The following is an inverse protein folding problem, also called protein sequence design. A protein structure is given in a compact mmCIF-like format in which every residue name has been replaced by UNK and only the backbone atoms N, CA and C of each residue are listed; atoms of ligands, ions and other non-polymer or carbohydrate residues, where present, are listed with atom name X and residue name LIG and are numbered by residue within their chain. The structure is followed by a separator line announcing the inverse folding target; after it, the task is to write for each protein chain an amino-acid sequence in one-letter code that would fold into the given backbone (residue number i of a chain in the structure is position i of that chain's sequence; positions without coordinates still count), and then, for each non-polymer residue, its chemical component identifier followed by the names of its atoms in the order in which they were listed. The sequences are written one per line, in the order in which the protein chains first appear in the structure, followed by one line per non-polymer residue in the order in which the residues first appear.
data_IF_849900518666
#
_entry.id   IF_849900518666
#
_cell.length_a   1.000
_cell.length_b   1.000
_cell.length_c   1.000
_cell.angle_alpha   90.00
_cell.angle_beta   90.00
_cell.angle_gamma   90.00
#
_symmetry.space_group_name_H-M   'P 1'
#
loop_
_entity.id
_entity.type
_entity.pdbx_description
1 polymer ?
#
# COMPACT_ATOMS: atom_id res chain seq x y z
N UNK A 1 6.54 -31.45 -38.69
CA UNK A 1 7.48 -30.13 -38.59
C UNK A 1 6.27 -29.20 -39.30
N UNK A 2 5.98 -28.10 -37.92
CA UNK A 2 5.39 -26.83 -38.07
C UNK A 2 5.14 -26.55 -36.68
N UNK A 3 6.57 -26.35 -36.01
CA UNK A 3 6.18 -25.15 -34.89
C UNK A 3 4.74 -24.12 -34.88
N UNK A 4 4.25 -24.31 -33.88
CA UNK A 4 3.68 -23.40 -33.36
C UNK A 4 3.94 -22.66 -32.28
N UNK A 5 4.34 -21.52 -32.49
CA UNK A 5 5.29 -20.74 -31.89
C UNK A 5 4.99 -20.93 -30.13
N UNK A 6 5.02 -21.32 -29.42
CA UNK A 6 5.34 -21.29 -28.02
C UNK A 6 6.02 -19.76 -27.39
N UNK A 7 4.95 -18.74 -28.18
CA UNK A 7 5.98 -17.81 -27.63
C UNK A 7 4.79 -16.46 -27.02
N UNK A 8 3.54 -17.28 -26.34
CA UNK A 8 2.54 -16.07 -25.52
C UNK A 8 3.49 -16.11 -24.50
N UNK A 9 3.88 -14.23 -24.65
CA UNK A 9 4.39 -13.36 -23.78
C UNK A 9 3.35 -13.46 -22.13
N UNK A 10 4.26 -14.33 -21.29
CA UNK A 10 3.72 -14.64 -19.78
C UNK A 10 3.92 -13.58 -19.16
N UNK A 11 4.58 -12.34 -19.37
CA UNK A 11 4.76 -11.03 -18.52
C UNK A 11 3.82 -10.18 -18.82
N UNK A 12 2.34 -10.03 -19.22
CA UNK A 12 1.30 -10.02 -18.63
C UNK A 12 0.59 -10.14 -17.60
N UNK A 13 1.34 -10.60 -16.14
CA UNK A 13 0.45 -10.65 -14.84
C UNK A 13 0.09 -9.28 -14.64
N UNK A 14 -0.98 -8.77 -14.81
CA UNK A 14 -1.94 -7.12 -15.12
C UNK A 14 -0.99 -6.60 -14.19
N UNK A 15 -0.75 -5.58 -14.98
CA UNK A 15 -0.68 -4.47 -13.36
C UNK A 15 -1.87 -3.97 -12.85
N UNK A 16 -2.84 -3.99 -13.54
CA UNK A 16 -4.67 -3.65 -13.27
C UNK A 16 -4.27 -4.61 -12.17
N UNK A 17 -4.12 -5.81 -12.05
CA UNK A 17 -4.64 -7.42 -10.85
C UNK A 17 -3.70 -6.43 -9.80
N UNK A 18 -2.34 -5.98 -9.51
CA UNK A 18 -1.59 -6.01 -8.44
C UNK A 18 -2.58 -4.73 -8.06
N UNK A 19 -2.69 -3.57 -8.42
CA UNK A 19 -3.83 -2.43 -8.37
C UNK A 19 -4.84 -2.55 -7.31
N UNK A 20 -5.63 -3.45 -8.30
CA UNK A 20 -7.26 -3.90 -7.77
C UNK A 20 -6.65 -4.35 -6.24
N UNK A 21 -5.92 -5.51 -6.36
CA UNK A 21 -5.40 -6.37 -4.78
C UNK A 21 -5.06 -5.17 -4.16
N UNK A 22 -4.24 -4.49 -4.09
CA UNK A 22 -3.78 -3.00 -3.15
C UNK A 22 -5.15 -2.05 -2.95
N UNK A 23 -6.47 -1.89 -4.05
CA UNK A 23 -7.46 -1.32 -3.77
C UNK A 23 -8.32 -1.94 -2.53
N UNK A 24 -8.16 -3.16 -3.22
CA UNK A 24 -9.20 -4.34 -2.12
C UNK A 24 -8.41 -4.98 -0.66
N UNK A 25 -7.19 -4.45 -0.78
CA UNK A 25 -6.97 -4.52 0.55
C UNK A 25 -6.79 -3.81 1.69
N UNK A 26 -6.78 -2.18 0.59
CA UNK A 26 -7.17 -0.99 1.54
C UNK A 26 -8.19 -0.84 2.13
N UNK A 27 -9.60 -1.33 1.11
CA UNK A 27 -11.09 -1.37 2.04
C UNK A 27 -10.64 -2.16 3.26
N UNK A 28 -10.02 -3.39 3.49
CA UNK A 28 -9.75 -4.17 4.56
C UNK A 28 -9.23 -3.09 6.06
N UNK A 29 -8.63 -1.99 5.62
CA UNK A 29 -7.60 -1.35 6.31
C UNK A 29 -8.53 -0.16 6.91
N UNK A 30 -9.11 0.25 5.77
CA UNK A 30 -10.53 1.18 6.20
C UNK A 30 -11.47 0.59 6.93
N UNK A 31 -11.74 -0.64 6.63
CA UNK A 31 -13.27 -1.17 7.15
C UNK A 31 -12.94 -1.54 9.07
N UNK A 32 -11.04 -1.96 8.91
CA UNK A 32 -10.73 -2.23 10.83
C UNK A 32 -10.39 -0.25 11.27
N UNK A 33 -10.52 0.30 10.31
CA UNK A 33 -10.41 1.76 11.40
C UNK A 33 -11.64 2.27 11.64
N UNK A 34 -12.41 2.22 10.77
CA UNK A 34 -13.82 1.99 11.09
C UNK A 34 -14.22 1.15 12.10
N UNK A 35 -14.08 0.21 12.55
CA UNK A 35 -13.89 -0.75 13.34
C UNK A 35 -13.76 0.12 14.62
N UNK A 36 -12.33 -0.01 14.31
CA UNK A 36 -11.88 0.35 16.14
C UNK A 36 -12.35 1.85 16.56
N UNK A 37 -12.64 2.91 15.81
CA UNK A 37 -13.25 4.35 16.28
C UNK A 37 -14.51 3.57 16.83
N UNK A 38 -15.37 2.99 15.93
CA UNK A 38 -16.80 2.48 16.71
C UNK A 38 -16.39 1.80 18.21
N UNK A 39 -15.59 1.31 18.26
CA UNK A 39 -14.61 0.66 19.64
C UNK A 39 -14.31 1.77 20.73
N UNK A 40 -14.50 3.31 20.19
CA UNK A 40 -13.55 4.20 21.06
C UNK A 40 -11.85 4.68 20.99
N UNK A 41 -11.28 3.90 20.09
CA UNK A 41 -10.26 4.43 19.97
C UNK A 41 -9.52 5.26 19.58
N UNK A 42 -8.68 6.04 20.23
CA UNK A 42 -8.06 7.36 18.78
C UNK A 42 -7.37 6.98 17.56
N UNK A 43 -7.81 7.94 16.77
CA UNK A 43 -8.24 8.03 15.80
C UNK A 43 -6.34 8.54 15.49
N UNK A 44 -5.92 9.01 15.90
CA UNK A 44 -4.22 9.23 15.71
C UNK A 44 -3.01 8.37 16.58
N UNK A 45 -3.82 7.81 17.73
CA UNK A 45 -2.87 6.28 17.75
C UNK A 45 -3.62 5.21 16.75
N UNK A 46 -4.31 5.18 16.41
CA UNK A 46 -4.58 4.03 15.46
C UNK A 46 -4.02 4.53 13.93
N UNK A 47 -3.60 5.45 13.33
CA UNK A 47 -3.25 6.25 12.68
C UNK A 47 -1.28 5.69 12.57
N UNK A 48 -0.91 6.03 13.91
CA UNK A 48 0.86 5.73 14.27
C UNK A 48 0.71 3.82 14.45
N UNK A 49 -0.10 3.20 14.82
CA UNK A 49 -0.10 1.98 15.18
C UNK A 49 0.01 1.05 13.67
N UNK A 50 -0.59 1.68 13.01
CA UNK A 50 -1.03 0.84 11.26
C UNK A 50 0.20 1.42 10.57
N UNK A 51 0.88 2.62 10.93
CA UNK A 51 2.15 2.90 10.20
C UNK A 51 3.34 1.86 10.44
N UNK A 52 3.29 1.50 11.91
CA UNK A 52 4.35 0.62 12.86
C UNK A 52 4.47 -0.56 11.76
N UNK A 53 2.75 -1.47 12.04
CA UNK A 53 2.63 -2.25 11.04
C UNK A 53 3.07 -2.47 9.74
N UNK A 54 3.02 -1.33 8.83
CA UNK A 54 3.49 -1.19 7.80
C UNK A 54 4.92 -1.46 7.30
N UNK A 55 5.47 -0.65 8.15
CA UNK A 55 7.15 -0.45 8.50
C UNK A 55 7.10 -1.70 8.63
N UNK A 56 6.73 -2.43 9.62
CA UNK A 56 7.13 -3.95 10.00
C UNK A 56 7.13 -4.72 8.93
N UNK A 57 6.15 -5.06 8.19
CA UNK A 57 5.80 -5.78 7.05
C UNK A 57 6.53 -5.40 6.11
N UNK A 58 7.03 -4.10 5.66
CA UNK A 58 7.57 -3.89 4.54
C UNK A 58 9.23 -4.41 4.58
N UNK A 59 9.57 -4.31 6.41
CA UNK A 59 10.93 -4.87 7.09
C UNK A 59 11.25 -6.28 6.84
N UNK A 60 10.00 -7.15 7.66
CA UNK A 60 9.89 -8.20 7.20
C UNK A 60 10.34 -8.62 5.79
N UNK A 61 9.51 -8.06 4.39
CA UNK A 61 9.37 -8.53 3.38
C UNK A 61 10.41 -8.14 2.55
N UNK A 62 10.98 -7.04 2.21
CA UNK A 62 12.21 -6.22 1.32
C UNK A 62 13.45 -5.89 2.65
N UNK A 63 13.46 -6.07 4.04
CA UNK A 63 14.61 -5.47 4.62
C UNK A 63 14.80 -4.15 5.09
N UNK A 64 15.62 -4.26 5.87
CA UNK A 64 15.68 -2.73 6.73
C UNK A 64 16.00 -1.25 5.57
N UNK A 65 17.01 -1.96 4.56
CA UNK A 65 17.49 -0.91 3.54
C UNK A 65 16.51 -0.53 2.62
N UNK A 66 16.06 -1.52 1.67
CA UNK A 66 14.92 -1.44 0.85
C UNK A 66 13.98 -0.47 1.84
N UNK A 67 13.75 -0.57 2.75
CA UNK A 67 12.73 -0.07 3.23
C UNK A 67 12.72 1.64 3.71
N UNK A 68 13.51 2.08 4.61
CA UNK A 68 14.63 3.13 4.44
C UNK A 68 14.51 3.93 3.24
N UNK A 69 15.19 3.58 1.66
CA UNK A 69 14.77 4.01 0.54
C UNK A 69 13.66 3.99 0.16
N UNK A 70 12.32 3.31 0.70
CA UNK A 70 11.12 3.62 -0.03
C UNK A 70 10.42 5.01 1.07
N UNK A 71 11.11 4.91 2.51
CA UNK A 71 10.38 6.44 3.18
C UNK A 71 10.94 7.52 2.92
N UNK A 72 12.06 7.47 2.70
CA UNK A 72 12.80 8.87 2.14
C UNK A 72 11.81 9.86 0.87
N UNK A 73 11.21 9.38 0.51
CA UNK A 73 10.07 9.57 -0.78
C UNK A 73 8.64 9.74 0.02
N UNK A 74 8.51 9.88 1.38
CA UNK A 74 7.27 9.84 1.84
C UNK A 74 7.06 11.13 2.13
N UNK A 75 7.93 11.80 2.99
CA UNK A 75 7.82 13.58 3.21
C UNK A 75 7.52 14.48 1.94
N UNK A 76 7.83 14.13 0.65
CA UNK A 76 8.02 14.44 -0.78
C UNK A 76 6.68 14.13 -0.82
N UNK A 77 5.98 13.10 -0.63
CA UNK A 77 4.67 12.93 -1.33
C UNK A 77 3.51 13.36 -0.11
N UNK A 78 3.80 13.80 1.07
CA UNK A 78 3.10 14.15 2.01
C UNK A 78 2.89 15.64 1.72
N UNK A 79 4.11 16.27 1.15
CA UNK A 79 3.94 17.35 0.91
C UNK A 79 3.09 17.82 -0.40
N UNK A 80 3.54 16.88 -1.42
CA UNK A 80 2.66 17.34 -2.80
C UNK A 80 1.41 16.94 -2.11
N UNK A 81 0.75 16.47 -1.13
CA UNK A 81 -0.36 15.90 -1.40
C UNK A 81 -0.82 15.11 -1.79
N UNK A 82 -0.43 13.92 -2.12
CA UNK A 82 -0.86 12.28 -2.66
C UNK A 82 -1.70 12.18 -1.76
N UNK A 83 -1.88 12.34 -0.60
CA UNK A 83 -2.43 11.39 0.92
C UNK A 83 -3.95 12.37 0.80
N UNK A 84 -4.20 13.58 0.60
CA UNK A 84 -4.96 14.43 0.62
C UNK A 84 -6.00 14.21 -0.07
N UNK A 85 -7.19 14.06 0.53
CA UNK A 85 -8.82 13.57 0.24
C UNK A 85 -9.75 14.69 -0.01
N UNK A 86 -8.89 15.76 -0.58
CA UNK A 86 -9.88 17.16 -0.37
C UNK A 86 -9.38 18.22 -0.88
N UNK A 87 -9.52 19.43 -1.18
CA UNK A 87 -8.70 20.64 -1.45
C UNK A 87 -7.93 21.43 -0.13
N UNK A 88 -6.98 21.42 -0.38
CA UNK A 88 -6.23 21.99 0.72
C UNK A 88 -6.59 23.26 1.19
N UNK A 89 -6.94 22.77 2.85
CA UNK A 89 -7.05 24.42 3.41
C UNK A 89 -5.84 24.90 3.66
#
# INVERSE_FOLDING_TARGET
MSIISDDLPLDLVSTDDSHDARRVAYGYVEDAFAEAQQDGLDSDALAHAALFAAFRTLVETYGEEATAIFAEGLADKVRTGAFSSGTRH
#
